data_IF_100806730675
#
_entry.id   IF_100806730675
#
_cell.length_a   1.000
_cell.length_b   1.000
_cell.length_c   1.000
_cell.angle_alpha   90.00
_cell.angle_beta   90.00
_cell.angle_gamma   90.00
#
_symmetry.space_group_name_H-M   'P 1'
#
loop_
_entity.id
_entity.type
_entity.pdbx_description
1 polymer ?
#
# COMPACT_ATOMS: atom_id res chain seq x y z
N UNK A 1 15.14 -1.49 -0.67
CA UNK A 1 15.08 -3.23 -1.16
C UNK A 1 16.09 -3.69 -0.62
N UNK A 2 15.89 -5.32 -0.55
CA UNK A 2 16.27 -6.38 -0.07
C UNK A 2 16.66 -7.18 -1.03
N UNK A 3 17.65 -8.16 -1.38
CA UNK A 3 17.84 -9.29 -2.55
C UNK A 3 19.04 -9.07 -3.07
N UNK A 4 19.16 -9.89 -4.25
CA UNK A 4 20.13 -9.63 -5.66
C UNK A 4 20.23 -8.47 -6.20
N UNK A 5 21.15 -7.97 -6.76
CA UNK A 5 20.96 -6.73 -7.60
C UNK A 5 19.69 -7.40 -9.14
N UNK A 6 20.42 -8.49 -9.68
CA UNK A 6 18.99 -9.15 -10.70
C UNK A 6 17.99 -8.90 -10.05
N UNK A 7 17.18 -9.44 -9.04
CA UNK A 7 16.08 -9.51 -8.21
C UNK A 7 15.64 -8.08 -8.43
N UNK A 8 16.41 -6.94 -7.79
CA UNK A 8 16.14 -5.78 -7.88
C UNK A 8 15.81 -5.61 -9.00
N UNK A 9 16.15 -5.37 -9.96
CA UNK A 9 16.79 -4.58 -11.42
C UNK A 9 14.83 -5.49 -11.98
N UNK A 10 15.23 -7.10 -11.92
CA UNK A 10 13.67 -7.44 -12.52
C UNK A 10 12.26 -7.13 -11.34
N UNK A 11 12.40 -6.91 -10.39
CA UNK A 11 11.18 -6.08 -9.84
C UNK A 11 10.99 -4.62 -10.35
N UNK A 12 12.41 -4.50 -10.88
CA UNK A 12 11.93 -2.63 -11.17
C UNK A 12 11.41 -2.85 -12.42
N UNK A 13 11.56 -3.64 -13.45
CA UNK A 13 11.22 -3.26 -14.74
C UNK A 13 9.58 -4.26 -15.00
N UNK A 14 8.96 -5.07 -14.29
CA UNK A 14 7.71 -5.71 -13.86
C UNK A 14 6.89 -4.19 -13.26
N UNK A 15 7.47 -3.50 -12.07
CA UNK A 15 6.85 -2.84 -11.29
C UNK A 15 6.56 -1.23 -12.55
N UNK A 16 7.10 -1.41 -13.04
CA UNK A 16 7.17 -0.27 -14.56
C UNK A 16 6.34 -0.72 -15.39
N UNK A 17 5.62 -2.10 -15.52
CA UNK A 17 5.10 -2.25 -16.33
C UNK A 17 3.50 -1.91 -16.11
N UNK A 18 3.20 -1.70 -14.88
CA UNK A 18 1.82 -1.32 -14.39
C UNK A 18 1.09 0.00 -14.71
N UNK A 19 -0.03 -0.33 -15.40
CA UNK A 19 -0.83 1.20 -15.88
C UNK A 19 -0.94 2.09 -14.93
N UNK A 20 -1.18 1.64 -13.65
CA UNK A 20 -1.75 2.66 -12.35
C UNK A 20 0.14 3.32 -11.99
N UNK A 21 1.54 3.24 -12.44
CA UNK A 21 2.29 3.48 -12.07
C UNK A 21 2.31 4.64 -13.20
N UNK A 22 2.49 5.96 -12.91
CA UNK A 22 2.70 6.76 -13.53
C UNK A 22 4.26 7.57 -13.72
N UNK A 23 5.11 7.33 -12.31
CA UNK A 23 6.22 7.65 -12.41
C UNK A 23 6.59 6.96 -10.89
N UNK A 24 8.40 6.08 -11.31
CA UNK A 24 8.90 5.74 -10.19
C UNK A 24 10.61 6.48 -10.06
N UNK A 25 10.51 6.47 -9.14
CA UNK A 25 12.14 7.07 -8.86
C UNK A 25 13.04 5.72 -8.08
N UNK A 26 13.95 5.85 -8.64
CA UNK A 26 14.93 4.95 -7.52
C UNK A 26 16.13 5.63 -6.93
N UNK A 27 16.49 5.86 -5.61
CA UNK A 27 17.22 6.23 -4.56
C UNK A 27 18.02 5.23 -3.77
N UNK A 28 19.01 4.66 -3.84
CA UNK A 28 20.06 3.68 -3.67
C UNK A 28 19.42 2.51 -3.54
N UNK A 29 18.54 2.21 -2.66
CA UNK A 29 18.04 0.81 -1.83
C UNK A 29 16.32 1.15 -1.74
N UNK A 30 16.16 2.83 -1.77
CA UNK A 30 14.50 3.22 -1.82
C UNK A 30 13.87 3.14 -3.15
N UNK A 31 13.11 2.97 -3.16
CA UNK A 31 11.86 3.22 -4.54
C UNK A 31 10.77 4.14 -3.96
N UNK A 32 10.17 5.25 -4.98
CA UNK A 32 9.26 5.82 -4.99
C UNK A 32 8.12 6.07 -6.29
N UNK A 33 7.34 5.30 -5.84
CA UNK A 33 6.34 5.30 -7.02
C UNK A 33 5.20 6.54 -6.83
N UNK A 34 4.88 7.00 -8.10
CA UNK A 34 3.33 8.03 -7.98
C UNK A 34 2.20 6.95 -8.95
N UNK A 35 1.81 6.90 -8.12
CA UNK A 35 0.02 6.34 -8.43
C UNK A 35 -0.96 6.49 -8.75
N UNK A 36 -1.55 6.17 -9.83
CA UNK A 36 -3.10 6.97 -10.53
C UNK A 36 -3.65 5.75 -10.00
N UNK A 37 -4.76 5.70 -9.05
CA UNK A 37 -5.56 4.70 -9.21
C UNK A 37 -7.02 4.83 -9.90
N UNK A 38 -7.90 4.06 -10.22
CA UNK A 38 -8.96 4.39 -11.46
C UNK A 38 -9.92 5.10 -10.05
N UNK A 39 -11.02 5.73 -10.49
CA UNK A 39 -11.90 6.11 -9.47
C UNK A 39 -12.63 5.32 -8.38
N UNK A 40 -13.08 4.05 -9.83
CA UNK A 40 -13.70 2.78 -8.64
C UNK A 40 -13.05 2.23 -8.12
N UNK A 41 -11.51 2.69 -7.35
CA UNK A 41 -10.86 2.27 -6.27
C UNK A 41 -10.20 3.31 -5.00
N UNK A 42 -11.22 4.24 -5.15
CA UNK A 42 -11.68 5.18 -4.61
C UNK A 42 -11.97 4.92 -2.93
N UNK A 43 -11.62 3.42 -2.42
CA UNK A 43 -11.98 2.51 -1.35
C UNK A 43 -10.69 3.14 -0.06
N UNK A 44 -9.75 3.59 -0.91
CA UNK A 44 -8.71 4.12 0.16
C UNK A 44 -9.14 5.84 0.54
N UNK A 45 -10.08 6.62 -0.22
CA UNK A 45 -10.48 7.67 0.27
C UNK A 45 -10.94 7.89 1.41
N UNK A 46 -12.31 6.80 2.11
CA UNK A 46 -12.20 7.24 3.44
C UNK A 46 -11.51 7.07 4.88
N UNK A 47 -10.44 5.76 4.92
CA UNK A 47 -9.22 5.98 5.75
C UNK A 47 -8.11 7.40 5.56
N UNK A 48 -8.23 7.97 4.43
CA UNK A 48 -7.73 9.32 4.51
C UNK A 48 -8.37 10.67 4.15
N UNK A 49 -9.49 10.63 4.61
CA UNK A 49 -10.67 11.30 5.53
C UNK A 49 -9.60 12.20 6.92
N UNK A 50 -10.11 13.76 6.31
CA UNK A 50 -9.16 14.19 7.57
C UNK A 50 -9.86 14.03 8.58
N UNK A 51 -11.26 13.69 8.83
CA UNK A 51 -11.76 13.62 10.38
C UNK A 51 -11.33 12.08 10.68
N UNK A 52 -10.35 11.41 10.42
CA UNK A 52 -9.73 10.22 10.96
C UNK A 52 -8.77 10.69 11.52
N UNK A 53 -7.89 9.84 13.08
CA UNK A 53 -7.08 10.38 13.12
C UNK A 53 -6.39 9.24 13.32
N UNK A 54 -5.39 8.81 12.19
CA UNK A 54 -4.33 7.85 12.40
C UNK A 54 -3.16 7.69 13.28
N UNK A 55 -3.07 7.00 14.15
CA UNK A 55 -2.11 6.82 14.90
C UNK A 55 -0.61 5.92 13.97
N UNK A 56 0.31 6.88 13.80
CA UNK A 56 1.30 6.07 13.08
C UNK A 56 2.38 5.55 14.41
N UNK A 57 2.76 4.34 14.12
CA UNK A 57 2.88 3.80 12.84
C UNK A 57 2.42 2.40 12.65
N UNK A 58 1.97 1.97 11.41
CA UNK A 58 0.81 1.10 10.85
C UNK A 58 1.94 -0.67 11.08
N UNK A 59 1.21 -1.45 11.76
CA UNK A 59 1.74 -2.66 12.03
C UNK A 59 1.58 -3.26 11.11
N UNK A 60 2.87 -4.20 9.95
CA UNK A 60 2.48 -5.51 9.31
C UNK A 60 3.26 -6.55 9.58
N UNK A 61 2.11 -7.38 9.49
CA UNK A 61 2.47 -8.74 9.90
C UNK A 61 3.07 -9.99 8.83
N UNK A 62 3.65 -10.40 9.29
CA UNK A 62 4.37 -11.71 8.30
C UNK A 62 3.91 -12.45 7.76
N UNK A 63 2.59 -12.39 8.06
CA UNK A 63 1.45 -12.90 6.44
C UNK A 63 1.17 -11.65 5.83
N UNK A 64 1.35 -10.37 5.61
CA UNK A 64 1.56 -9.25 4.97
C UNK A 64 0.12 -8.49 5.12
N UNK A 65 -0.37 -8.96 5.97
CA UNK A 65 -1.60 -7.88 6.15
C UNK A 65 -1.26 -6.78 7.19
N UNK A 66 -1.89 -5.97 7.24
CA UNK A 66 -1.67 -4.80 7.93
C UNK A 66 -2.80 -3.84 9.38
N UNK A 67 -2.74 -4.06 10.27
CA UNK A 67 -3.05 -3.34 11.19
C UNK A 67 -3.28 -1.98 10.73
N UNK A 68 -5.00 -1.44 10.53
CA UNK A 68 -5.19 -0.29 10.39
C UNK A 68 -6.00 0.28 11.80
N UNK A 69 -5.30 1.10 12.82
CA UNK A 69 -5.93 1.93 13.86
C UNK A 69 -6.72 3.43 13.27
N UNK A 70 -7.29 3.43 13.34
CA UNK A 70 -8.57 4.59 12.99
C UNK A 70 -9.46 5.39 14.10
N UNK A 71 -9.44 6.34 14.65
CA UNK A 71 -10.17 7.14 15.39
C UNK A 71 -10.75 8.24 14.45
N UNK A 72 -11.53 8.78 15.69
CA UNK A 72 -12.63 9.83 14.91
C UNK A 72 -13.33 10.39 15.95
N UNK A 73 -13.74 11.51 15.94
CA UNK A 73 -14.81 11.84 17.05
C UNK A 73 -15.86 11.76 17.24
N UNK A 74 -16.43 12.04 15.38
CA UNK A 74 -17.75 11.25 15.05
C UNK A 74 -18.10 9.63 14.90
N UNK A 75 -18.94 8.95 15.42
CA UNK A 75 -19.27 7.71 15.04
C UNK A 75 -19.70 7.59 14.00
N UNK A 76 -20.34 8.37 12.75
CA UNK A 76 -20.99 7.65 11.81
C UNK A 76 -19.41 8.10 10.70
N UNK A 77 -18.95 8.63 10.42
CA UNK A 77 -17.39 8.45 9.67
C UNK A 77 -16.96 7.32 10.36
N UNK A 78 -16.72 6.75 11.27
CA UNK A 78 -16.13 5.41 11.28
C UNK A 78 -16.44 4.30 10.91
N UNK A 79 -18.24 4.13 11.39
CA UNK A 79 -19.31 3.46 10.71
C UNK A 79 -19.01 3.28 9.41
N UNK A 80 -18.92 4.04 8.28
CA UNK A 80 -18.56 4.14 7.00
C UNK A 80 -17.24 2.84 7.05
N UNK A 81 -16.27 3.22 7.07
CA UNK A 81 -15.42 2.34 7.34
C UNK A 81 -15.43 0.81 7.32
N UNK A 82 -16.75 0.11 7.85
CA UNK A 82 -16.99 -0.80 7.75
C UNK A 82 -17.84 -1.59 6.33
N UNK A 83 -18.29 -0.40 5.82
CA UNK A 83 -18.78 -0.86 4.60
C UNK A 83 -17.83 -0.86 3.33
N UNK A 84 -16.41 -0.02 3.80
CA UNK A 84 -14.91 -0.65 2.86
C UNK A 84 -14.83 -2.31 2.44
N UNK A 85 -15.13 -2.83 1.22
CA UNK A 85 -14.91 -4.01 0.61
C UNK A 85 -12.93 -4.97 1.17
N UNK A 86 -13.45 -5.82 1.67
CA UNK A 86 -12.35 -6.83 1.84
C UNK A 86 -11.91 -7.31 0.78
N UNK A 87 -10.30 -6.88 0.41
CA UNK A 87 -10.12 -7.06 -0.82
C UNK A 87 -8.53 -7.93 -0.21
N UNK A 88 -8.81 -9.27 -1.36
CA UNK A 88 -6.99 -10.20 -1.12
C UNK A 88 -6.21 -9.37 -2.01
N UNK A 89 -5.10 -9.13 -1.68
CA UNK A 89 -4.08 -8.24 -2.29
C UNK A 89 -3.43 -9.76 -2.52
N UNK A 90 -2.62 -10.01 -3.31
CA UNK A 90 -1.55 -11.17 -4.09
C UNK A 90 -0.27 -10.52 -3.32
N UNK A 91 0.25 -10.74 -2.39
CA UNK A 91 1.19 -10.85 -1.65
C UNK A 91 2.64 -11.18 -2.77
N UNK A 92 3.40 -10.18 -3.23
CA UNK A 92 4.31 -10.56 -4.20
C UNK A 92 5.57 -9.84 -3.06
N UNK A 93 6.36 -11.46 -2.94
CA UNK A 93 7.15 -11.31 -1.87
C UNK A 93 8.53 -11.48 -2.80
N UNK A 94 9.89 -11.20 -2.68
CA UNK A 94 10.83 -11.24 -3.69
C UNK A 94 11.59 -12.17 -2.41
N UNK A 95 11.62 -13.96 -2.98
CA UNK A 95 12.12 -14.99 -2.38
C UNK A 95 13.51 -13.98 -1.76
N UNK A 96 13.70 -14.81 -0.31
CA UNK A 96 14.69 -14.81 0.58
C UNK A 96 15.41 -16.03 -0.13
N UNK A 97 16.18 -16.11 -0.98
CA UNK A 97 17.22 -17.00 -0.99
C UNK A 97 17.97 -17.02 0.23
N UNK A 98 18.33 -18.50 0.46
CA UNK A 98 19.10 -18.59 1.67
C UNK A 98 20.86 -18.75 1.32
#
# INVERSE_FOLDING_TARGET
MQGTEENKKNFLKDLKKRKTIKKVEQTGNYIFTLNEEPPEKEYYTLPFDPQFIQPKPIAVKPDGFEYWELACWDKKPLMKIMDVPVFKVDLRSIKKTK
#
